data_IF_158427824488
#
_entry.id   IF_158427824488
#
_cell.length_a   1.000
_cell.length_b   1.000
_cell.length_c   1.000
_cell.angle_alpha   90.00
_cell.angle_beta   90.00
_cell.angle_gamma   90.00
#
_symmetry.space_group_name_H-M   'P 1'
#
loop_
_entity.id
_entity.type
_entity.pdbx_description
1 polymer ?
#
# COMPACT_ATOMS: atom_id res chain seq x y z
N UNK A 1 13.77 55.94 6.50
CA UNK A 1 15.01 55.59 7.48
C UNK A 1 14.19 56.17 9.26
N UNK A 2 13.78 55.30 10.08
CA UNK A 2 12.90 55.47 11.24
C UNK A 2 13.08 53.93 11.79
N UNK A 3 14.23 53.90 12.75
CA UNK A 3 14.17 52.87 13.80
C UNK A 3 15.04 53.04 14.89
N UNK A 4 14.08 53.82 15.92
CA UNK A 4 14.32 53.63 17.55
C UNK A 4 14.96 52.54 18.35
N UNK A 5 16.21 51.98 18.23
CA UNK A 5 16.50 51.83 19.46
C UNK A 5 16.12 51.91 20.83
N UNK A 6 15.55 50.89 21.63
CA UNK A 6 15.33 51.04 22.76
C UNK A 6 16.22 49.65 23.86
N UNK A 7 16.83 49.84 24.58
CA UNK A 7 18.06 48.82 25.60
C UNK A 7 16.77 48.40 26.58
N UNK A 8 16.55 47.34 26.66
CA UNK A 8 15.63 46.72 27.81
C UNK A 8 16.01 44.84 28.10
N UNK A 9 17.28 44.55 27.12
CA UNK A 9 17.31 43.25 27.42
C UNK A 9 18.32 42.93 28.48
N UNK A 10 18.18 43.47 29.49
CA UNK A 10 19.77 43.07 30.64
C UNK A 10 18.88 42.90 32.16
N UNK A 11 18.03 42.46 32.13
CA UNK A 11 17.22 42.45 33.66
C UNK A 11 16.40 41.35 34.23
N UNK A 12 17.20 40.10 33.68
CA UNK A 12 16.20 38.46 33.77
C UNK A 12 17.42 37.81 33.89
N UNK A 13 18.42 37.76 34.30
CA UNK A 13 19.34 36.84 34.25
C UNK A 13 20.11 36.90 35.57
N UNK A 14 19.43 36.96 36.75
CA UNK A 14 20.06 36.27 37.90
C UNK A 14 18.89 37.37 39.11
N UNK A 15 18.33 36.03 39.68
CA UNK A 15 17.48 35.49 40.77
C UNK A 15 17.29 33.58 41.18
N UNK A 16 18.14 33.46 41.88
CA UNK A 16 18.03 32.33 43.27
C UNK A 16 17.66 30.66 42.48
N UNK A 17 18.82 29.76 42.53
CA UNK A 17 20.04 29.53 43.63
C UNK A 17 19.37 29.50 44.80
N UNK A 18 18.90 28.26 45.22
CA UNK A 18 19.39 27.56 46.66
C UNK A 18 18.07 26.43 46.98
N UNK A 19 18.12 25.50 47.08
CA UNK A 19 18.08 24.30 48.20
C UNK A 19 17.94 22.83 47.99
N UNK A 20 18.74 21.87 47.65
CA UNK A 20 19.15 20.89 48.73
C UNK A 20 18.20 20.79 49.71
N UNK A 21 18.03 18.99 49.85
CA UNK A 21 18.94 17.91 49.68
C UNK A 21 17.59 16.79 50.30
N UNK A 22 18.29 15.22 50.03
CA UNK A 22 17.97 14.46 50.66
C UNK A 22 16.36 13.18 49.90
N UNK A 23 16.47 12.38 49.44
CA UNK A 23 17.32 11.35 49.89
C UNK A 23 16.66 9.47 49.62
N UNK A 24 17.48 8.78 49.44
CA UNK A 24 17.14 7.36 48.93
C UNK A 24 15.85 6.72 49.26
N UNK A 25 15.11 6.16 48.71
CA UNK A 25 14.63 4.54 49.19
C UNK A 25 14.15 4.10 47.54
N UNK A 26 14.83 2.86 47.08
CA UNK A 26 15.02 1.52 47.34
C UNK A 26 13.92 0.85 46.66
N UNK A 27 14.45 0.51 45.76
CA UNK A 27 13.68 -0.85 44.84
C UNK A 27 13.50 -2.20 45.65
N UNK A 28 13.00 -2.63 45.39
CA UNK A 28 13.21 -4.08 45.64
C UNK A 28 12.89 -5.05 43.80
N UNK A 29 13.50 -6.20 43.74
CA UNK A 29 13.21 -7.11 43.09
C UNK A 29 12.48 -8.06 43.46
N UNK A 30 11.68 -8.94 42.30
CA UNK A 30 11.35 -9.88 42.59
C UNK A 30 10.93 -10.40 41.26
N UNK A 31 11.56 -11.74 41.49
CA UNK A 31 11.18 -13.38 40.55
C UNK A 31 11.18 -12.90 39.13
N UNK A 32 12.32 -13.63 38.53
CA UNK A 32 12.45 -14.46 37.19
C UNK A 32 11.42 -15.97 38.08
N UNK A 33 10.21 -16.11 37.10
CA UNK A 33 9.89 -17.42 36.73
C UNK A 33 9.90 -18.36 34.90
N UNK A 34 10.82 -18.53 34.96
CA UNK A 34 11.85 -19.55 33.62
C UNK A 34 10.74 -20.80 33.88
N UNK A 35 9.56 -20.68 32.45
CA UNK A 35 9.53 -22.49 32.17
C UNK A 35 9.30 -22.60 30.60
N UNK A 36 9.83 -22.58 29.61
CA UNK A 36 10.50 -23.95 29.63
C UNK A 36 9.63 -25.09 29.53
N UNK A 37 8.87 -25.87 28.23
CA UNK A 37 9.33 -26.79 27.47
C UNK A 37 8.65 -26.59 26.08
N UNK A 38 8.38 -27.48 25.24
CA UNK A 38 9.14 -27.80 23.71
C UNK A 38 8.28 -27.84 22.64
N UNK A 39 8.80 -27.42 21.09
CA UNK A 39 8.85 -28.35 20.42
C UNK A 39 8.24 -29.07 19.90
N UNK A 40 6.55 -29.12 18.58
CA UNK A 40 6.97 -30.41 18.01
C UNK A 40 6.79 -29.55 16.68
N UNK A 41 7.96 -30.03 15.24
CA UNK A 41 8.15 -29.79 14.68
C UNK A 41 7.63 -31.18 13.67
N UNK A 42 6.89 -31.43 12.98
CA UNK A 42 6.55 -32.43 11.80
C UNK A 42 7.07 -31.74 10.67
N UNK A 43 8.07 -32.80 10.12
CA UNK A 43 8.41 -32.89 9.07
C UNK A 43 7.74 -33.17 7.49
N UNK A 44 8.39 -32.48 6.16
CA UNK A 44 8.14 -33.08 5.22
C UNK A 44 8.73 -34.34 4.84
N UNK A 45 7.59 -34.71 3.57
CA UNK A 45 8.70 -35.85 2.80
C UNK A 45 8.39 -35.34 1.22
N UNK A 46 9.60 -35.44 0.87
CA UNK A 46 10.36 -34.50 -0.89
C UNK A 46 10.42 -36.27 -1.38
N UNK A 47 10.00 -36.36 -2.51
CA UNK A 47 10.20 -37.24 -4.02
C UNK A 47 9.48 -36.83 -5.11
N UNK A 48 10.30 -36.68 -5.99
CA UNK A 48 11.75 -36.61 -6.27
C UNK A 48 11.29 -36.23 -8.28
N UNK A 49 12.50 -35.45 -8.37
CA UNK A 49 12.78 -35.19 -10.14
C UNK A 49 12.06 -35.90 -11.16
N UNK A 50 12.34 -35.17 -12.36
CA UNK A 50 12.84 -35.23 -13.57
C UNK A 50 12.89 -33.96 -14.66
N UNK A 51 14.12 -33.53 -14.73
CA UNK A 51 14.56 -32.76 -15.98
C UNK A 51 13.75 -33.46 -16.91
N UNK A 52 13.96 -31.94 -18.02
CA UNK A 52 14.30 -31.79 -19.33
C UNK A 52 13.66 -31.29 -20.33
N UNK A 53 13.95 -29.45 -20.49
CA UNK A 53 14.87 -29.12 -21.42
C UNK A 53 13.99 -29.09 -22.88
N UNK A 54 13.91 -27.75 -23.28
CA UNK A 54 13.86 -27.46 -24.99
C UNK A 54 12.81 -27.93 -25.19
N UNK A 55 12.01 -26.92 -26.49
CA UNK A 55 12.44 -26.15 -27.36
C UNK A 55 11.47 -25.09 -28.12
N UNK A 56 11.35 -23.84 -28.13
CA UNK A 56 10.99 -23.34 -29.23
C UNK A 56 10.71 -23.57 -30.50
N UNK A 57 9.95 -23.39 -31.46
CA UNK A 57 9.85 -22.96 -32.37
C UNK A 57 8.52 -21.37 -32.74
N UNK A 58 8.95 -20.94 -33.96
CA UNK A 58 8.72 -19.78 -34.32
C UNK A 58 7.68 -19.86 -35.32
N UNK A 59 6.96 -18.62 -35.81
CA UNK A 59 5.62 -18.22 -36.66
C UNK A 59 4.50 -19.03 -37.36
N UNK A 60 3.53 -17.92 -37.27
CA UNK A 60 2.89 -17.49 -38.82
C UNK A 60 1.57 -18.34 -38.98
N UNK A 61 0.54 -17.26 -38.74
CA UNK A 61 0.11 -16.78 -40.04
C UNK A 61 -1.59 -17.19 -40.29
N UNK A 62 -2.81 -16.07 -40.07
CA UNK A 62 -4.04 -15.92 -40.66
C UNK A 62 -5.16 -16.72 -39.98
N UNK A 63 -6.17 -15.51 -39.42
CA UNK A 63 -7.57 -15.24 -39.55
C UNK A 63 -8.61 -16.32 -39.26
N UNK A 64 -9.75 -15.70 -38.62
CA UNK A 64 -10.93 -16.13 -38.47
C UNK A 64 -11.49 -17.28 -37.66
N UNK A 65 -11.61 -17.22 -36.49
CA UNK A 65 -13.42 -17.45 -36.65
C UNK A 65 -13.69 -16.94 -34.79
N UNK A 66 -14.89 -16.29 -35.05
CA UNK A 66 -16.03 -15.49 -34.01
C UNK A 66 -15.88 -16.90 -32.56
N UNK A 67 -15.58 -16.01 -31.75
CA UNK A 67 -16.03 -16.42 -30.20
C UNK A 67 -16.09 -15.40 -29.00
N UNK A 68 -17.54 -14.91 -28.82
CA UNK A 68 -17.78 -14.43 -27.59
C UNK A 68 -16.89 -14.45 -26.40
N UNK A 69 -16.44 -13.41 -26.15
CA UNK A 69 -15.83 -12.73 -24.91
C UNK A 69 -17.13 -12.27 -24.20
N UNK A 70 -17.35 -12.75 -22.67
CA UNK A 70 -18.24 -12.03 -21.55
C UNK A 70 -17.85 -10.90 -21.22
N UNK A 71 -17.88 -9.57 -21.06
CA UNK A 71 -17.44 -8.50 -21.07
C UNK A 71 -18.71 -8.45 -19.81
N UNK A 72 -18.26 -8.75 -18.49
CA UNK A 72 -18.68 -8.39 -17.25
C UNK A 72 -18.85 -6.81 -17.32
N UNK A 73 -20.36 -6.34 -17.74
CA UNK A 73 -20.64 -5.25 -17.64
C UNK A 73 -21.08 -4.86 -15.94
N UNK A 74 -19.85 -4.15 -15.76
CA UNK A 74 -20.43 -3.63 -14.60
C UNK A 74 -21.43 -1.91 -14.53
N UNK A 75 -22.46 -2.39 -14.31
CA UNK A 75 -23.65 -1.16 -14.62
C UNK A 75 -23.20 -0.21 -13.91
N UNK A 76 -22.58 0.97 -14.04
CA UNK A 76 -22.82 2.50 -13.54
C UNK A 76 -23.78 2.77 -13.26
N UNK A 77 -24.49 2.99 -12.19
CA UNK A 77 -26.18 3.05 -11.50
C UNK A 77 -26.13 4.90 -11.01
N UNK A 78 -25.91 5.64 -12.57
CA UNK A 78 -26.77 7.06 -12.46
C UNK A 78 -27.48 7.16 -11.33
N UNK A 79 -27.71 7.37 -10.40
CA UNK A 79 -28.76 8.26 -9.57
C UNK A 79 -28.25 9.58 -9.32
N UNK A 80 -29.08 9.88 -10.10
CA UNK A 80 -29.90 11.39 -9.87
C UNK A 80 -29.74 12.26 -9.01
N UNK A 81 -29.09 13.33 -9.46
CA UNK A 81 -28.84 14.55 -8.29
C UNK A 81 -30.51 15.29 -8.40
N UNK A 82 -31.41 14.61 -7.47
CA UNK A 82 -31.90 16.06 -6.29
C UNK A 82 -32.32 15.39 -5.34
N UNK A 83 -32.07 16.20 -3.72
CA UNK A 83 -32.21 15.45 -2.70
C UNK A 83 -32.17 17.12 -1.80
N UNK A 84 -32.62 17.70 -1.67
CA UNK A 84 -33.25 18.23 -0.44
C UNK A 84 -32.93 17.35 0.63
N UNK A 85 -31.81 18.12 1.73
CA UNK A 85 -31.82 17.34 3.03
C UNK A 85 -33.36 17.27 3.37
N UNK A 86 -33.87 16.60 4.07
CA UNK A 86 -34.90 16.70 5.07
C UNK A 86 -34.07 16.77 6.42
N UNK A 87 -34.84 18.09 7.11
CA UNK A 87 -33.91 18.08 8.08
C UNK A 87 -35.20 16.78 9.38
N UNK A 88 -34.33 15.53 9.45
CA UNK A 88 -34.76 14.39 10.13
C UNK A 88 -34.22 15.02 11.84
N UNK A 89 -34.81 15.74 11.91
CA UNK A 89 -35.13 16.88 13.23
C UNK A 89 -35.83 15.57 14.40
N UNK A 90 -35.36 14.06 14.46
CA UNK A 90 -36.09 13.30 15.42
C UNK A 90 -35.29 14.55 16.96
N UNK A 91 -36.10 15.10 17.12
CA UNK A 91 -36.11 15.41 18.39
C UNK A 91 -36.21 14.77 19.57
N UNK A 92 -35.21 14.65 20.49
CA UNK A 92 -35.34 13.52 21.35
C UNK A 92 -37.12 13.68 22.03
N UNK A 93 -37.66 12.73 21.93
CA UNK A 93 -38.87 12.78 22.89
C UNK A 93 -38.99 13.18 24.36
N UNK A 94 -38.41 14.53 24.31
CA UNK A 94 -38.66 14.80 25.65
C UNK A 94 -40.04 13.98 26.49
N UNK A 95 -39.66 12.57 26.71
CA UNK A 95 -40.83 12.43 27.68
C UNK A 95 -40.68 12.84 28.72
N UNK A 96 -41.64 13.76 29.04
CA UNK A 96 -41.27 15.08 30.68
C UNK A 96 -41.77 13.72 31.72
N UNK A 97 -41.21 13.10 32.16
CA UNK A 97 -41.44 12.68 33.19
C UNK A 97 -42.70 13.51 34.07
N UNK A 98 -43.59 13.45 34.16
CA UNK A 98 -44.96 14.12 35.12
C UNK A 98 -44.86 13.47 36.02
N UNK A 99 -43.57 14.11 36.65
CA UNK A 99 -44.01 14.02 38.58
C UNK A 99 -44.83 14.61 38.97
N UNK A 100 -45.51 14.09 38.70
CA UNK A 100 -47.30 13.92 39.58
C UNK A 100 -46.64 14.04 41.24
N UNK A 101 -46.78 15.13 41.84
CA UNK A 101 -46.29 15.39 42.97
C UNK A 101 -47.70 14.67 43.99
N UNK A 102 -47.05 13.20 44.81
CA UNK A 102 -48.62 12.61 45.57
C UNK A 102 -48.65 13.89 46.77
N UNK A 103 -49.84 14.47 46.21
CA UNK A 103 -50.70 15.06 47.38
C UNK A 103 -51.30 14.82 48.32
N UNK A 104 -50.99 14.72 49.25
CA UNK A 104 -51.65 14.19 50.48
C UNK A 104 -53.30 13.81 50.53
N UNK A 105 -53.58 12.60 49.94
CA UNK A 105 -54.94 12.33 49.73
C UNK A 105 -55.44 11.99 51.05
N UNK A 106 -55.65 12.79 52.07
CA UNK A 106 -56.41 12.25 53.11
C UNK A 106 -58.31 11.41 52.76
N UNK A 107 -57.93 10.70 53.10
CA UNK A 107 -59.53 9.51 53.06
C UNK A 107 -60.23 9.75 54.11
N UNK A 108 -61.43 10.75 53.53
CA UNK A 108 -62.12 11.05 54.26
C UNK A 108 -63.37 9.82 54.93
N UNK A 109 -63.27 9.38 56.05
CA UNK A 109 -63.72 8.01 56.45
C UNK A 109 -64.77 8.60 56.68
N UNK A 110 -65.28 9.79 57.74
CA UNK A 110 -67.00 9.71 57.86
C UNK A 110 -67.74 10.61 57.02
N UNK A 111 -67.15 10.85 56.01
CA UNK A 111 -68.23 11.87 54.68
C UNK A 111 -68.38 10.12 54.65
N UNK A 112 -67.63 9.55 53.99
CA UNK A 112 -68.02 8.01 53.62
C UNK A 112 -69.07 7.01 54.17
N UNK A 113 -68.73 7.59 55.35
CA UNK A 113 -69.43 6.29 56.69
C UNK A 113 -71.33 7.27 56.55
N UNK A 114 -71.40 8.75 56.38
CA UNK A 114 -72.45 9.48 55.92
C UNK A 114 -73.20 9.12 55.20
N UNK A 115 -72.36 8.74 53.72
CA UNK A 115 -73.09 8.46 52.27
C UNK A 115 -73.37 7.43 51.93
N UNK A 116 -72.75 6.26 53.23
CA UNK A 116 -73.31 4.74 53.16
C UNK A 116 -74.72 4.63 54.32
N UNK A 117 -74.60 5.61 54.92
CA UNK A 117 -76.27 5.48 55.41
C UNK A 117 -77.10 6.16 54.82
N UNK A 118 -77.08 7.02 54.47
CA UNK A 118 -77.96 7.76 53.66
C UNK A 118 -78.70 6.63 52.13
N UNK A 119 -77.68 5.54 52.19
CA UNK A 119 -78.11 5.17 50.91
C UNK A 119 -78.38 3.56 51.54
N UNK A 120 -79.06 3.47 53.03
CA UNK A 120 -79.50 2.82 53.75
C UNK A 120 -79.23 1.81 54.44
N UNK A 121 -77.45 2.22 54.52
CA UNK A 121 -77.08 0.94 55.70
C UNK A 121 -76.94 1.25 57.10
N UNK A 122 -77.06 0.01 57.57
CA UNK A 122 -76.42 0.07 59.15
C UNK A 122 -75.52 1.01 59.38
N UNK A 123 -75.00 1.33 61.03
CA UNK A 123 -73.85 2.34 60.95
C UNK A 123 -72.85 1.36 61.05
N UNK A 124 -73.11 0.16 62.20
CA UNK A 124 -71.86 -0.75 62.09
C UNK A 124 -71.21 -1.44 60.67
N UNK A 125 -72.12 -1.47 59.93
CA UNK A 125 -71.62 -2.35 58.73
C UNK A 125 -70.61 -1.16 57.64
N UNK A 126 -71.92 0.29 57.84
CA UNK A 126 -70.78 1.20 56.98
C UNK A 126 -69.11 1.55 57.64
N UNK A 127 -69.15 1.44 58.56
CA UNK A 127 -68.04 1.54 59.81
C UNK A 127 -66.80 0.72 59.07
N UNK A 128 -67.04 -0.57 59.20
CA UNK A 128 -66.64 -1.66 59.02
C UNK A 128 -66.19 -2.06 57.58
N UNK A 129 -66.80 -1.31 56.45
CA UNK A 129 -66.49 -1.62 55.17
C UNK A 129 -65.91 -0.55 54.80
N UNK A 130 -65.70 0.52 55.34
CA UNK A 130 -64.82 1.85 55.42
C UNK A 130 -63.39 1.73 56.20
N UNK A 131 -63.45 0.95 56.80
CA UNK A 131 -61.93 0.21 57.58
C UNK A 131 -61.50 -0.29 56.69
N UNK A 132 -61.95 -1.21 56.28
CA UNK A 132 -61.29 -2.12 55.35
C UNK A 132 -60.81 -1.77 54.15
N UNK A 133 -61.42 -0.28 53.07
CA UNK A 133 -60.94 0.08 52.26
C UNK A 133 -60.28 1.29 53.05
N UNK A 134 -60.11 1.66 54.01
CA UNK A 134 -59.40 2.89 54.28
C UNK A 134 -57.61 1.40 54.09
N UNK A 135 -57.46 0.44 54.51
CA UNK A 135 -56.41 -0.27 54.73
C UNK A 135 -55.95 -1.02 52.90
N UNK A 136 -57.24 -1.30 52.25
CA UNK A 136 -56.84 -0.97 50.89
C UNK A 136 -55.94 -0.08 50.36
N UNK A 137 -56.62 1.47 50.37
CA UNK A 137 -55.77 2.56 49.99
C UNK A 137 -54.38 2.55 50.61
N UNK A 138 -54.58 2.26 51.99
CA UNK A 138 -52.91 2.72 52.54
C UNK A 138 -51.99 1.69 52.06
N UNK A 139 -52.49 0.08 51.85
CA UNK A 139 -51.41 -0.57 50.92
C UNK A 139 -51.36 -0.27 49.41
N UNK A 140 -51.97 0.11 49.15
CA UNK A 140 -52.31 0.96 47.48
C UNK A 140 -50.70 1.66 47.52
N UNK A 141 -51.44 2.90 48.71
CA UNK A 141 -50.33 3.91 48.29
C UNK A 141 -48.98 3.36 48.77
N UNK A 142 -49.09 2.53 50.01
CA UNK A 142 -47.19 2.34 49.98
C UNK A 142 -46.57 1.40 48.96
N UNK A 143 -46.99 0.68 48.04
CA UNK A 143 -46.70 -0.14 47.23
C UNK A 143 -46.38 0.90 46.10
N UNK A 144 -47.53 1.93 45.67
CA UNK A 144 -47.12 2.80 44.69
C UNK A 144 -45.61 3.54 45.24
N UNK A 145 -45.56 3.82 46.38
CA UNK A 145 -44.80 4.74 46.99
C UNK A 145 -43.02 4.07 47.03
N UNK A 146 -42.81 2.83 47.47
CA UNK A 146 -41.86 1.97 47.13
C UNK A 146 -41.40 2.02 45.52
N UNK A 147 -42.53 2.07 44.73
CA UNK A 147 -41.81 2.35 43.28
C UNK A 147 -41.48 3.84 42.67
N UNK A 148 -41.61 4.82 43.84
CA UNK A 148 -41.45 5.83 43.18
C UNK A 148 -40.08 6.47 44.04
N UNK A 149 -39.71 7.18 42.56
CA UNK A 149 -38.29 8.06 43.61
C UNK A 149 -38.26 9.10 43.72
N UNK A 150 -37.31 9.42 45.11
CA UNK A 150 -37.22 11.00 45.58
C UNK A 150 -36.81 12.17 44.45
N UNK A 151 -37.50 13.24 44.36
CA UNK A 151 -37.48 14.29 43.43
C UNK A 151 -35.32 14.46 43.57
N UNK A 152 -35.28 14.56 44.50
CA UNK A 152 -33.69 14.88 45.49
C UNK A 152 -32.52 13.86 44.72
N UNK A 153 -33.14 12.38 44.67
CA UNK A 153 -32.17 10.95 44.10
C UNK A 153 -32.75 11.42 42.63
N UNK A 154 -33.68 11.42 42.27
CA UNK A 154 -33.62 11.74 40.69
C UNK A 154 -32.55 13.12 40.22
N UNK A 155 -32.61 14.13 40.59
CA UNK A 155 -31.76 14.83 40.50
C UNK A 155 -30.21 14.38 40.46
N UNK A 156 -30.36 14.30 41.51
CA UNK A 156 -28.51 14.08 42.39
C UNK A 156 -28.09 12.79 40.91
N UNK A 157 -28.75 11.79 40.04
CA UNK A 157 -29.03 10.98 39.11
C UNK A 157 -28.34 11.60 37.77
N UNK A 158 -29.07 12.73 37.53
CA UNK A 158 -29.30 13.36 36.66
C UNK A 158 -28.00 14.00 36.28
N UNK A 159 -27.82 14.67 37.85
CA UNK A 159 -26.78 15.43 37.33
C UNK A 159 -24.88 14.70 37.45
N UNK A 160 -24.78 13.09 38.38
CA UNK A 160 -24.06 12.29 37.86
C UNK A 160 -24.12 12.20 36.50
N UNK A 161 -24.94 11.43 36.06
CA UNK A 161 -25.26 11.35 34.63
C UNK A 161 -24.62 12.06 33.80
N UNK A 162 -24.93 13.96 33.63
CA UNK A 162 -24.87 14.49 33.10
C UNK A 162 -22.95 14.81 33.21
N UNK A 163 -22.02 15.17 34.13
CA UNK A 163 -20.97 15.04 34.47
C UNK A 163 -20.23 13.85 33.44
N UNK A 164 -20.58 12.36 33.50
CA UNK A 164 -20.44 11.38 33.07
C UNK A 164 -20.48 11.29 31.77
N UNK A 165 -21.67 12.26 31.20
CA UNK A 165 -21.56 12.95 29.62
C UNK A 165 -20.12 13.99 29.64
N UNK A 166 -20.61 14.94 29.77
CA UNK A 166 -19.42 15.72 29.87
C UNK A 166 -17.60 15.42 29.87
N UNK A 167 -17.65 14.36 30.79
CA UNK A 167 -16.48 13.70 30.55
C UNK A 167 -15.98 12.63 29.04
N UNK A 168 -16.91 11.71 29.07
CA UNK A 168 -16.82 10.67 28.18
C UNK A 168 -16.81 11.81 26.84
N UNK A 169 -17.55 13.22 26.54
CA UNK A 169 -17.50 14.01 25.13
C UNK A 169 -16.04 14.38 25.35
N UNK A 170 -15.49 15.14 26.38
CA UNK A 170 -14.39 15.58 26.97
C UNK A 170 -12.78 14.19 26.28
N UNK A 171 -12.99 13.10 26.80
CA UNK A 171 -12.35 12.20 26.14
C UNK A 171 -12.44 11.96 25.03
N UNK A 172 -13.57 11.50 24.50
CA UNK A 172 -13.45 11.31 22.89
C UNK A 172 -13.12 12.72 21.99
N UNK A 173 -13.86 13.44 22.27
CA UNK A 173 -12.39 15.17 21.71
C UNK A 173 -11.60 14.97 22.12
N UNK A 174 -10.61 14.33 22.93
CA UNK A 174 -9.41 14.32 23.07
C UNK A 174 -8.71 13.04 21.89
N UNK A 175 -9.20 11.77 22.27
CA UNK A 175 -9.17 10.91 21.35
C UNK A 175 -9.21 11.27 19.78
N UNK A 176 -9.92 11.77 19.31
CA UNK A 176 -10.45 12.34 17.99
C UNK A 176 -9.48 13.45 17.68
N UNK A 177 -8.85 14.25 18.82
CA UNK A 177 -7.52 14.74 18.27
C UNK A 177 -6.33 14.41 18.25
N UNK A 178 -6.26 13.13 19.00
CA UNK A 178 -4.78 12.37 18.55
C UNK A 178 -4.93 11.50 17.72
N UNK A 179 -5.90 11.23 17.45
CA UNK A 179 -5.87 10.37 16.06
C UNK A 179 -5.83 11.16 14.92
N UNK A 180 -6.54 11.98 14.65
CA UNK A 180 -6.03 12.89 13.80
C UNK A 180 -4.85 13.72 13.50
N UNK A 181 -4.11 14.15 14.68
CA UNK A 181 -2.56 14.51 14.87
C UNK A 181 -2.15 12.87 13.97
N UNK A 182 -1.97 11.83 14.78
CA UNK A 182 -1.18 10.40 13.93
C UNK A 182 -1.69 10.46 13.01
N UNK A 183 -2.87 10.68 12.52
CA UNK A 183 -3.13 10.40 10.76
C UNK A 183 -2.21 11.22 9.77
N UNK A 184 -2.57 12.67 10.54
CA UNK A 184 -1.79 13.73 9.43
C UNK A 184 -0.89 13.54 9.47
N UNK A 185 0.06 13.24 10.68
CA UNK A 185 1.84 12.78 10.64
C UNK A 185 2.20 11.97 9.63
N UNK A 186 1.20 10.42 9.88
CA UNK A 186 1.89 9.89 9.10
C UNK A 186 1.53 9.67 7.49
N UNK A 187 0.34 10.72 7.13
CA UNK A 187 -0.24 10.94 6.02
C UNK A 187 1.24 11.45 5.60
N UNK A 188 1.30 12.67 6.15
CA UNK A 188 2.78 13.70 5.69
C UNK A 188 4.17 12.75 5.57
N UNK A 189 4.56 11.70 6.25
CA UNK A 189 5.17 11.02 6.09
C UNK A 189 5.23 10.31 4.88
N UNK A 190 4.02 9.33 4.81
CA UNK A 190 3.70 8.23 3.41
C UNK A 190 3.75 9.58 2.24
N UNK A 191 3.20 10.70 2.42
CA UNK A 191 3.85 11.57 1.17
C UNK A 191 5.34 11.84 0.92
N UNK A 192 5.89 12.14 1.66
CA UNK A 192 7.53 12.70 1.79
C UNK A 192 7.88 11.12 1.03
N UNK A 193 8.26 9.64 1.82
CA UNK A 193 8.01 8.82 1.05
C UNK A 193 7.92 8.40 0.13
N UNK A 194 6.79 8.62 -0.59
CA UNK A 194 6.19 8.77 -2.24
C UNK A 194 7.33 10.00 -3.13
N UNK A 195 7.43 10.78 -2.92
CA UNK A 195 8.41 12.20 -3.27
C UNK A 195 9.87 11.26 -3.34
N UNK A 196 10.09 10.80 -2.17
CA UNK A 196 11.35 10.04 -1.87
C UNK A 196 11.46 8.88 -3.08
N UNK A 197 10.57 8.02 -3.61
CA UNK A 197 10.84 7.19 -4.13
C UNK A 197 10.05 7.60 -5.65
N UNK A 198 9.74 8.53 -5.92
CA UNK A 198 9.69 9.02 -7.18
C UNK A 198 11.04 9.60 -7.64
N UNK A 199 11.35 10.18 -6.81
CA UNK A 199 12.92 11.18 -7.12
C UNK A 199 13.88 9.87 -7.30
N UNK A 200 14.22 9.07 -6.36
CA UNK A 200 15.17 7.98 -6.76
C UNK A 200 14.17 6.73 -8.06
N UNK A 201 13.81 6.49 -8.74
CA UNK A 201 12.73 6.98 -9.49
C UNK A 201 13.19 6.93 -11.24
N UNK A 202 12.85 8.54 -10.56
CA UNK A 202 13.43 9.40 -12.11
C UNK A 202 15.04 8.87 -12.14
N UNK A 203 16.19 9.07 -11.35
CA UNK A 203 17.69 9.13 -11.01
C UNK A 203 18.08 7.57 -11.30
N UNK A 204 17.04 6.64 -11.19
CA UNK A 204 17.63 5.29 -11.88
C UNK A 204 16.89 5.17 -13.17
N UNK A 205 15.70 5.74 -13.83
CA UNK A 205 15.52 5.73 -15.21
C UNK A 205 16.72 7.06 -16.11
N UNK A 206 17.21 7.94 -15.41
CA UNK A 206 18.21 8.64 -16.31
C UNK A 206 19.71 7.56 -16.02
N UNK A 207 19.93 7.29 -15.50
CA UNK A 207 21.30 5.95 -14.86
C UNK A 207 20.99 5.12 -15.82
N UNK A 208 19.93 4.91 -15.97
CA UNK A 208 19.76 3.49 -16.75
C UNK A 208 19.73 4.22 -18.65
N UNK A 209 19.22 5.36 -18.58
CA UNK A 209 18.97 5.56 -19.99
C UNK A 209 20.48 6.19 -20.38
N UNK A 210 21.30 6.48 -20.15
CA UNK A 210 22.43 6.95 -20.18
C UNK A 210 23.19 5.67 -20.07
N UNK A 211 23.28 4.35 -19.45
CA UNK A 211 23.78 3.33 -19.90
C UNK A 211 23.53 2.65 -21.02
N UNK A 212 22.42 2.67 -21.55
CA UNK A 212 21.71 1.85 -22.80
C UNK A 212 22.29 2.81 -23.96
N UNK A 213 22.19 3.93 -23.42
CA UNK A 213 22.90 5.21 -24.62
C UNK A 213 24.59 4.97 -24.56
N UNK A 214 25.19 4.47 -23.60
CA UNK A 214 27.17 4.31 -24.03
C UNK A 214 26.61 2.90 -24.57
N UNK A 215 26.17 1.84 -23.74
CA UNK A 215 26.55 0.50 -24.56
C UNK A 215 26.21 0.25 -26.14
N UNK A 216 24.90 1.43 -26.42
CA UNK A 216 24.87 1.14 -28.06
C UNK A 216 26.38 2.07 -28.84
N UNK A 217 26.94 2.92 -27.88
CA UNK A 217 27.71 4.03 -28.58
C UNK A 217 29.14 3.21 -28.90
N UNK A 218 29.22 2.46 -27.87
CA UNK A 218 30.25 1.46 -28.23
C UNK A 218 30.33 0.57 -28.66
N UNK A 219 28.97 -0.05 -28.64
CA UNK A 219 28.91 -1.43 -29.54
C UNK A 219 28.57 -0.92 -30.79
N UNK A 220 28.08 0.58 -31.48
CA UNK A 220 28.49 1.11 -32.39
C UNK A 220 30.03 1.09 -33.25
N UNK A 221 30.86 1.60 -31.99
CA UNK A 221 32.36 1.68 -32.28
C UNK A 221 32.85 0.21 -32.44
N UNK A 222 32.11 -0.86 -31.58
CA UNK A 222 32.83 -2.20 -31.51
C UNK A 222 32.56 -2.72 -33.61
N UNK A 223 31.75 -2.09 -33.91
CA UNK A 223 31.23 -2.76 -35.10
C UNK A 223 31.70 -2.25 -36.13
N UNK A 224 31.55 -0.61 -36.53
CA UNK A 224 32.74 0.21 -37.18
C UNK A 224 34.31 -0.59 -37.03
N UNK A 225 35.24 -0.94 -35.72
CA UNK A 225 35.92 -1.34 -35.71
C UNK A 225 36.43 -2.62 -36.42
N UNK A 226 35.27 -3.31 -35.94
CA UNK A 226 35.19 -4.88 -36.52
C UNK A 226 34.92 -4.95 -38.58
N UNK A 227 34.01 -4.28 -38.78
CA UNK A 227 34.15 -4.05 -39.83
C UNK A 227 35.23 -3.16 -40.50
N UNK A 228 36.42 -2.38 -40.30
CA UNK A 228 37.39 -1.33 -40.72
C UNK A 228 38.12 -3.16 -40.73
N UNK A 229 38.33 -3.76 -40.05
CA UNK A 229 39.51 -4.88 -39.92
C UNK A 229 38.79 -5.80 -40.66
N UNK A 230 37.42 -6.31 -41.27
CA UNK A 230 37.28 -7.36 -42.26
C UNK A 230 37.32 -6.23 -43.73
N UNK A 231 37.16 -5.10 -43.81
CA UNK A 231 37.68 -4.45 -45.13
C UNK A 231 38.98 -4.44 -45.50
N UNK A 232 39.77 -4.19 -44.32
CA UNK A 232 41.73 -4.49 -44.53
C UNK A 232 41.31 -6.06 -44.96
N UNK A 233 41.12 -6.87 -44.48
CA UNK A 233 41.47 -8.33 -44.72
C UNK A 233 40.92 -8.55 -46.03
N UNK A 234 39.81 -8.01 -46.81
CA UNK A 234 39.36 -8.11 -48.23
C UNK A 234 40.41 -7.83 -49.08
N UNK A 235 40.92 -6.38 -48.28
CA UNK A 235 41.80 -6.10 -49.56
C UNK A 235 43.10 -6.35 -49.72
N UNK A 236 43.87 -6.90 -48.46
CA UNK A 236 44.77 -8.17 -48.37
C UNK A 236 44.49 -9.43 -49.41
N UNK A 237 43.43 -9.82 -48.93
CA UNK A 237 42.95 -10.99 -49.75
C UNK A 237 43.20 -10.90 -51.37
N UNK A 238 42.55 -9.66 -51.52
CA UNK A 238 42.25 -9.11 -53.26
C UNK A 238 43.60 -8.70 -53.59
N UNK A 239 44.41 -8.16 -52.70
CA UNK A 239 46.31 -8.35 -53.16
C UNK A 239 46.92 -9.12 -53.76
N UNK A 240 46.34 -10.41 -52.61
CA UNK A 240 47.02 -11.68 -52.80
C UNK A 240 46.64 -12.36 -53.73
N UNK A 241 45.16 -11.90 -54.54
CA UNK A 241 44.62 -12.74 -55.76
C UNK A 241 45.58 -12.24 -57.19
N UNK A 242 45.86 -11.09 -56.39
CA UNK A 242 46.23 -9.96 -58.05
C UNK A 242 47.75 -10.32 -58.48
N UNK A 243 48.53 -10.81 -57.24
CA UNK A 243 49.88 -10.89 -57.11
C UNK A 243 49.85 -12.96 -57.99
N UNK A 244 48.85 -13.64 -57.31
CA UNK A 244 48.57 -14.89 -58.01
C UNK A 244 48.51 -14.67 -59.12
N UNK A 245 47.33 -14.19 -59.36
CA UNK A 245 47.29 -14.13 -61.43
C UNK A 245 48.59 -13.91 -61.97
N UNK A 246 49.53 -12.60 -61.75
CA UNK A 246 50.39 -12.20 -62.15
C UNK A 246 51.40 -13.33 -62.10
N UNK A 247 51.82 -13.78 -60.99
CA UNK A 247 52.51 -15.27 -60.99
C UNK A 247 52.40 -16.51 -62.22
N UNK A 248 50.76 -16.25 -62.21
CA UNK A 248 50.11 -17.58 -63.48
C UNK A 248 50.57 -16.98 -64.25
N UNK A 249 50.23 -15.95 -64.88
CA UNK A 249 50.33 -15.27 -66.20
C UNK A 249 52.09 -15.19 -66.52
N UNK A 250 52.58 -15.20 -65.52
CA UNK A 250 54.78 -15.31 -66.00
C UNK A 250 54.65 -16.69 -66.08
N UNK A 251 54.17 -17.91 -65.12
CA UNK A 251 54.36 -19.16 -65.34
C UNK A 251 53.85 -19.60 -66.60
N UNK A 252 52.89 -19.21 -67.11
CA UNK A 252 52.03 -19.52 -68.46
C UNK A 252 52.88 -18.97 -69.87
N UNK A 253 53.60 -17.42 -69.61
CA UNK A 253 54.69 -17.14 -70.61
C UNK A 253 55.99 -17.72 -70.48
N UNK A 254 56.24 -18.18 -69.37
CA UNK A 254 57.37 -19.14 -69.24
C UNK A 254 57.61 -20.27 -70.28
N UNK A 255 56.48 -20.99 -69.55
CA UNK A 255 56.07 -22.27 -70.55
C UNK A 255 55.86 -21.83 -71.96
N UNK A 256 55.07 -21.04 -72.34
CA UNK A 256 54.85 -20.57 -74.07
C UNK A 256 56.61 -20.52 -74.19
N UNK A 257 57.71 -19.63 -73.97
CA UNK A 257 58.98 -19.65 -74.35
C UNK A 257 59.61 -20.86 -74.29
N UNK A 258 59.65 -21.36 -73.31
CA UNK A 258 60.42 -23.15 -73.00
C UNK A 258 59.46 -23.86 -74.24
N UNK A 259 58.72 -23.90 -74.69
CA UNK A 259 57.86 -24.53 -76.16
C UNK A 259 58.76 -23.75 -77.18
N UNK A 260 58.80 -22.75 -77.36
CA UNK A 260 59.17 -22.48 -78.37
C UNK A 260 60.76 -22.54 -78.43
N UNK A 261 61.18 -22.82 -77.29
CA UNK A 261 63.14 -23.51 -77.54
C UNK A 261 62.96 -24.67 -78.02
N UNK A 262 62.03 -25.73 -76.87
CA UNK A 262 62.16 -27.05 -78.06
C UNK A 262 61.63 -27.09 -79.11
N UNK A 263 61.28 -26.02 -79.74
CA UNK A 263 60.53 -26.07 -81.41
C UNK A 263 62.07 -25.69 -81.97
N UNK A 264 62.62 -24.61 -81.24
CA UNK A 264 63.47 -24.10 -82.34
C UNK A 264 64.69 -25.59 -82.38
N UNK A 265 65.21 -26.07 -81.21
CA UNK A 265 66.07 -26.74 -80.86
C UNK A 265 66.13 -28.25 -81.61
N UNK A 266 64.83 -29.09 -82.06
CA UNK A 266 64.36 -29.64 -82.92
C UNK A 266 64.34 -29.31 -84.29
N UNK A 267 63.91 -28.11 -84.96
CA UNK A 267 64.05 -27.45 -85.75
C UNK A 267 65.79 -27.37 -86.21
N UNK A 268 66.61 -26.60 -85.52
CA UNK A 268 67.89 -26.80 -85.50
C UNK A 268 68.71 -28.30 -85.91
N UNK A 269 68.06 -29.34 -84.64
CA UNK A 269 68.39 -30.58 -85.35
C UNK A 269 68.45 -31.51 -86.08
N UNK A 270 66.86 -31.10 -86.78
CA UNK A 270 66.61 -31.43 -87.96
C UNK A 270 66.83 -31.07 -89.30
N UNK A 271 67.35 -29.95 -89.28
CA UNK A 271 68.27 -29.34 -90.02
C UNK A 271 69.24 -29.50 -90.08
N UNK A 272 70.61 -30.01 -89.16
CA UNK A 272 71.77 -30.14 -89.21
C UNK A 272 72.02 -31.58 -89.60
N UNK A 273 70.75 -32.39 -89.20
CA UNK A 273 70.79 -33.82 -89.78
C UNK A 273 70.97 -34.10 -91.44
N UNK A 274 70.18 -32.83 -91.75
CA UNK A 274 69.72 -32.94 -93.40
C UNK A 274 70.55 -32.32 -94.05
N UNK A 275 71.37 -31.52 -93.33
CA UNK A 275 73.00 -30.85 -94.04
C UNK A 275 73.53 -32.03 -94.04
N UNK A 276 73.95 -32.93 -92.78
CA UNK A 276 74.29 -34.30 -92.70
C UNK A 276 74.61 -35.05 -93.93
N UNK A 277 73.37 -35.52 -93.86
CA UNK A 277 72.95 -36.17 -94.77
C UNK A 277 73.25 -35.73 -96.23
N UNK A 278 72.63 -34.50 -96.74
CA UNK A 278 73.08 -34.16 -97.96
C UNK A 278 74.43 -34.11 -98.31
N UNK A 279 75.74 -33.97 -96.65
CA UNK A 279 77.05 -34.00 -97.32
C UNK A 279 77.43 -35.45 -97.55
N UNK A 280 76.54 -36.48 -96.91
CA UNK A 280 77.29 -37.65 -97.19
C UNK A 280 76.54 -38.31 -98.48
N UNK A 281 76.06 -37.96 -99.02
CA UNK A 281 75.22 -37.87 -100.22
C UNK A 281 76.38 -37.34 -101.72
N UNK A 282 77.25 -36.67 -101.37
CA UNK A 282 78.08 -35.90 -102.19
C UNK A 282 79.51 -36.74 -102.06
#
# INVERSE_FOLDING_TARGET
MNTVRNPASSALMRAVAQSSVVGRTQAPAAHVLVASRPSQQISHPSIRTLSTSTRFPQEATRRTASSSLLAFSIPALALLRDGRPAPSSRSPSSSHFHSSAIRPYHFDTHHFVRRLQESGMERPHAEALVEALADVIDESIRNLSEGMVAREEGEKWRYTQKVDFARLKSEIQLLERNDFVLMKTENERLMADVEKLKQRLREEITRTTAGVRLDLNLEKGRIRDESSVHALKIKEVDTRIETEIAGLRTSIQSAKFNVLQYLVGVATGAGALLLAYLRMFK
#
